data_IF_753922197788
#
_entry.id   IF_753922197788
#
_cell.length_a   1.000
_cell.length_b   1.000
_cell.length_c   1.000
_cell.angle_alpha   90.00
_cell.angle_beta   90.00
_cell.angle_gamma   90.00
#
_symmetry.space_group_name_H-M   'P 1'
#
loop_
_entity.id
_entity.type
_entity.pdbx_description
1 polymer ?
#
# COMPACT_ATOMS: atom_id res chain seq x y z
N UNK A 1 36.23 -12.21 -1.02
CA UNK A 1 36.13 -12.06 -2.30
C UNK A 1 35.45 -10.70 -3.19
N UNK A 2 35.70 -10.17 -4.03
CA UNK A 2 35.50 -9.17 -4.52
C UNK A 2 34.21 -9.27 -5.43
N UNK A 3 33.92 -8.75 -5.46
CA UNK A 3 32.47 -8.85 -6.05
C UNK A 3 32.62 -9.58 -7.84
N UNK A 4 31.73 -10.13 -8.22
CA UNK A 4 31.50 -10.66 -9.71
C UNK A 4 30.55 -8.89 -10.08
N UNK A 5 31.19 -8.62 -11.36
CA UNK A 5 30.78 -7.58 -11.97
C UNK A 5 30.52 -8.23 -13.65
N UNK A 6 30.03 -8.71 -14.33
CA UNK A 6 29.53 -9.38 -15.70
C UNK A 6 29.33 -8.50 -16.90
N UNK A 7 29.79 -8.27 -18.11
CA UNK A 7 29.56 -7.08 -19.27
C UNK A 7 29.35 -8.55 -19.85
N UNK A 8 29.78 -9.68 -19.61
CA UNK A 8 29.60 -11.15 -20.93
C UNK A 8 28.79 -12.21 -19.96
N UNK A 9 28.05 -13.00 -20.70
CA UNK A 9 26.79 -13.93 -20.46
C UNK A 9 26.98 -14.61 -19.27
N UNK A 10 26.42 -14.19 -18.44
CA UNK A 10 25.79 -15.08 -17.19
C UNK A 10 26.93 -15.30 -15.85
N UNK A 11 26.69 -14.67 -14.40
CA UNK A 11 27.23 -14.22 -13.39
C UNK A 11 27.25 -15.42 -12.33
N UNK A 12 27.93 -15.98 -12.01
CA UNK A 12 27.35 -16.50 -10.42
C UNK A 12 28.26 -15.95 -9.57
N UNK A 13 27.90 -15.57 -8.67
CA UNK A 13 28.60 -15.06 -6.97
C UNK A 13 28.61 -15.88 -5.81
N UNK A 14 29.43 -16.38 -4.99
CA UNK A 14 28.80 -16.42 -3.67
C UNK A 14 29.56 -16.38 -2.71
N UNK A 15 29.00 -15.97 -1.36
CA UNK A 15 29.70 -15.24 -0.29
C UNK A 15 30.66 -13.84 -0.79
N UNK A 16 29.86 -13.21 -1.64
CA UNK A 16 30.47 -12.09 -2.48
C UNK A 16 30.07 -10.76 -1.70
N UNK A 17 30.77 -9.78 -2.51
CA UNK A 17 30.65 -8.03 -1.61
C UNK A 17 29.66 -7.85 -2.94
N UNK A 18 28.78 -8.65 -3.85
CA UNK A 18 27.87 -7.97 -4.63
C UNK A 18 27.67 -8.38 -5.92
N UNK A 19 26.81 -8.76 -6.66
CA UNK A 19 26.60 -9.34 -8.04
C UNK A 19 26.06 -8.16 -9.07
N UNK A 20 26.63 -7.84 -9.88
CA UNK A 20 26.53 -6.47 -11.09
C UNK A 20 26.06 -7.30 -12.63
N UNK A 21 24.53 -7.13 -12.88
CA UNK A 21 23.79 -7.49 -14.06
C UNK A 21 24.23 -5.90 -15.16
N UNK A 22 25.03 -5.84 -16.01
CA UNK A 22 24.88 -4.94 -17.00
C UNK A 22 24.62 -5.74 -18.11
N UNK A 23 23.54 -5.45 -18.99
CA UNK A 23 23.33 -6.47 -20.31
C UNK A 23 23.18 -7.79 -20.58
N UNK A 24 23.31 -8.33 -19.22
CA UNK A 24 23.42 -10.33 -18.97
C UNK A 24 22.73 -10.46 -17.93
N UNK A 25 23.14 -11.89 -17.72
CA UNK A 25 21.85 -12.69 -16.64
C UNK A 25 23.09 -12.55 -15.24
N UNK A 26 22.72 -12.84 -13.96
CA UNK A 26 23.46 -12.68 -12.76
C UNK A 26 22.83 -13.92 -11.48
N UNK A 27 23.42 -14.44 -11.35
CA UNK A 27 22.87 -15.33 -9.75
C UNK A 27 23.84 -15.18 -8.74
N UNK A 28 23.38 -15.10 -7.41
CA UNK A 28 24.27 -14.46 -6.35
C UNK A 28 23.46 -15.49 -5.42
N UNK A 29 24.58 -15.47 -4.43
CA UNK A 29 24.10 -16.27 -2.91
C UNK A 29 25.24 -15.73 -2.06
N UNK A 30 24.32 -15.11 -1.03
CA UNK A 30 25.06 -14.85 0.85
C UNK A 30 26.11 -13.50 -0.07
N UNK A 31 25.43 -12.79 -0.61
CA UNK A 31 26.12 -11.48 -1.14
C UNK A 31 25.51 -9.96 -0.71
N UNK A 32 26.47 -9.31 -0.61
CA UNK A 32 26.18 -7.78 0.29
C UNK A 32 25.02 -7.18 -1.02
N UNK A 33 24.48 -7.19 -2.10
CA UNK A 33 23.86 -6.69 -3.08
C UNK A 33 23.73 -7.81 -4.12
N UNK A 34 22.75 -7.32 -4.90
CA UNK A 34 22.30 -7.42 -6.31
C UNK A 34 21.46 -6.70 -7.06
N UNK A 35 21.98 -6.55 -7.98
CA UNK A 35 22.27 -5.52 -9.04
C UNK A 35 21.79 -5.88 -10.76
N UNK A 36 20.50 -5.56 -10.92
CA UNK A 36 20.13 -5.61 -12.67
C UNK A 36 19.80 -4.48 -13.28
N UNK A 37 20.39 -4.02 -14.52
CA UNK A 37 20.34 -3.11 -14.99
C UNK A 37 21.04 -2.78 -16.47
N UNK A 38 20.43 -2.12 -17.19
CA UNK A 38 20.66 -2.16 -18.73
C UNK A 38 20.23 -3.70 -19.36
N UNK A 39 18.65 -3.87 -19.21
CA UNK A 39 17.92 -5.04 -19.92
C UNK A 39 18.52 -6.47 -19.54
N UNK A 40 18.86 -6.40 -18.33
CA UNK A 40 19.31 -7.86 -17.83
C UNK A 40 18.51 -8.41 -16.72
N UNK A 41 18.65 -9.59 -16.19
CA UNK A 41 18.21 -9.94 -15.11
C UNK A 41 19.17 -10.61 -14.04
N UNK A 42 18.58 -10.34 -12.43
CA UNK A 42 19.58 -10.81 -11.86
C UNK A 42 18.86 -11.64 -10.62
N UNK A 43 18.94 -13.01 -9.95
CA UNK A 43 18.63 -13.29 -9.13
C UNK A 43 19.54 -13.63 -7.85
N UNK A 44 18.75 -13.68 -7.10
CA UNK A 44 19.66 -13.45 -5.23
C UNK A 44 19.10 -14.19 -4.22
N UNK A 45 19.35 -14.30 -3.01
CA UNK A 45 19.08 -15.50 -2.14
C UNK A 45 20.82 -14.92 -1.01
N UNK A 46 19.82 -14.34 0.18
CA UNK A 46 20.10 -14.01 1.11
C UNK A 46 21.04 -12.60 1.01
N UNK A 47 20.40 -11.54 0.19
CA UNK A 47 21.38 -9.97 -0.22
C UNK A 47 21.21 -9.51 1.09
N UNK A 48 22.20 -7.99 1.11
CA UNK A 48 21.17 -7.46 2.08
C UNK A 48 20.48 -6.56 1.09
N UNK A 49 20.57 -5.70 -0.32
CA UNK A 49 19.87 -5.54 -0.66
C UNK A 49 19.90 -6.14 -2.36
N UNK A 50 18.04 -5.87 -3.07
CA UNK A 50 17.83 -6.14 -4.76
C UNK A 50 17.73 -4.94 -5.26
N UNK A 51 18.65 -4.51 -6.23
CA UNK A 51 18.18 -2.88 -6.80
C UNK A 51 17.82 -3.63 -8.57
N UNK A 52 17.18 -2.74 -9.39
CA UNK A 52 16.54 -3.62 -10.15
C UNK A 52 15.95 -1.99 -11.15
N UNK A 53 17.13 -1.72 -12.48
CA UNK A 53 16.84 -0.41 -13.09
C UNK A 53 16.75 -0.35 -14.39
N UNK A 54 16.37 0.41 -15.36
CA UNK A 54 16.85 0.30 -16.67
C UNK A 54 16.50 -0.89 -17.55
N UNK A 55 14.97 -1.14 -17.81
CA UNK A 55 14.36 -2.55 -18.78
C UNK A 55 15.10 -3.81 -18.17
N UNK A 56 15.16 -4.07 -16.44
CA UNK A 56 15.73 -5.18 -16.31
C UNK A 56 14.49 -6.13 -15.01
N UNK A 57 14.69 -6.73 -14.87
CA UNK A 57 14.35 -7.72 -13.67
C UNK A 57 14.89 -8.13 -12.85
N UNK A 58 14.44 -8.30 -11.32
CA UNK A 58 15.07 -9.19 -10.30
C UNK A 58 14.15 -10.20 -9.83
N UNK A 59 14.86 -11.10 -8.84
CA UNK A 59 13.94 -11.83 -8.10
C UNK A 59 15.26 -12.20 -6.59
N UNK A 60 14.69 -12.08 -5.49
CA UNK A 60 15.23 -11.73 -4.45
C UNK A 60 14.53 -13.07 -3.52
N UNK A 61 15.23 -13.53 -2.77
CA UNK A 61 15.00 -14.31 -1.75
C UNK A 61 15.77 -14.05 -0.25
N UNK A 62 14.89 -13.60 0.82
CA UNK A 62 15.45 -13.33 1.93
C UNK A 62 16.44 -11.59 1.51
N UNK A 63 15.75 -10.56 1.42
CA UNK A 63 16.59 -8.98 1.47
C UNK A 63 16.19 -8.73 2.31
N UNK A 64 17.20 -7.73 2.85
CA UNK A 64 16.75 -6.60 3.69
C UNK A 64 16.19 -5.35 2.60
N UNK A 65 15.97 -5.26 1.54
CA UNK A 65 15.47 -4.37 0.58
C UNK A 65 15.05 -4.76 -0.53
N UNK A 66 13.92 -4.16 -1.53
CA UNK A 66 14.38 -4.10 -2.86
C UNK A 66 13.92 -3.43 -3.73
N UNK A 67 14.67 -2.79 -4.53
CA UNK A 67 14.38 -1.74 -5.32
C UNK A 67 14.02 -2.00 -6.71
N UNK A 68 12.93 -1.39 -7.25
CA UNK A 68 12.88 -1.33 -8.84
C UNK A 68 12.34 -0.03 -9.36
N UNK A 69 13.76 0.59 -10.12
CA UNK A 69 12.90 1.72 -10.82
C UNK A 69 12.95 1.96 -12.36
N UNK A 70 12.83 2.92 -12.96
CA UNK A 70 12.48 3.24 -14.47
C UNK A 70 11.20 1.81 -14.82
N UNK A 71 11.95 1.44 -16.27
CA UNK A 71 11.28 0.08 -16.90
C UNK A 71 11.52 -1.06 -16.25
N UNK A 72 11.51 -0.78 -15.06
CA UNK A 72 12.10 -2.51 -14.34
C UNK A 72 10.85 -3.10 -13.20
N UNK A 73 11.22 -4.49 -13.29
CA UNK A 73 10.43 -5.67 -12.44
C UNK A 73 11.49 -6.49 -10.83
N UNK A 74 10.70 -6.18 -10.26
CA UNK A 74 11.07 -6.74 -9.17
C UNK A 74 10.14 -8.07 -8.35
N UNK A 75 10.73 -9.10 -7.59
CA UNK A 75 10.04 -9.91 -7.07
C UNK A 75 10.77 -10.13 -5.78
N UNK A 76 10.44 -10.31 -4.65
CA UNK A 76 10.64 -10.49 -3.35
C UNK A 76 10.24 -11.69 -2.48
N UNK A 77 10.89 -12.46 -2.03
CA UNK A 77 10.22 -13.09 -0.86
C UNK A 77 11.22 -12.96 0.56
N UNK A 78 10.30 -12.59 1.48
CA UNK A 78 10.41 -11.98 2.89
C UNK A 78 11.91 -11.03 2.30
N UNK A 79 11.22 -9.65 2.39
CA UNK A 79 12.05 -7.98 1.86
C UNK A 79 11.83 -7.49 3.56
N UNK A 80 12.76 -6.80 3.85
CA UNK A 80 12.80 -5.65 5.04
C UNK A 80 11.48 -4.66 4.26
N UNK A 81 11.98 -4.25 3.06
CA UNK A 81 10.85 -3.30 2.39
C UNK A 81 11.25 -3.54 1.06
N UNK A 82 10.21 -2.98 0.11
CA UNK A 82 10.11 -2.73 -1.30
C UNK A 82 9.52 -1.58 -1.87
N UNK A 83 10.54 -1.12 -2.24
CA UNK A 83 9.99 0.71 -2.84
C UNK A 83 9.48 0.06 -5.05
N UNK A 84 8.92 1.08 -5.15
CA UNK A 84 9.19 0.73 -7.01
C UNK A 84 8.75 2.23 -7.61
N UNK A 85 9.53 2.89 -8.27
CA UNK A 85 9.43 4.01 -8.69
C UNK A 85 8.99 4.33 -10.35
N UNK A 86 8.67 5.36 -10.73
CA UNK A 86 8.97 5.48 -12.38
C UNK A 86 7.73 4.62 -12.67
N UNK A 87 7.98 3.88 -13.71
CA UNK A 87 7.26 2.78 -14.63
C UNK A 87 7.53 1.41 -14.03
N UNK A 88 7.91 0.93 -12.91
CA UNK A 88 8.48 -0.10 -12.59
C UNK A 88 7.17 -0.87 -11.83
N UNK A 89 6.95 -2.36 -11.56
CA UNK A 89 6.76 -2.87 -10.98
C UNK A 89 6.83 -4.04 -9.58
N UNK A 90 6.70 -4.04 -8.65
CA UNK A 90 7.23 -4.67 -7.52
C UNK A 90 5.95 -6.05 -7.29
N UNK A 91 6.15 -6.78 -6.56
CA UNK A 91 5.45 -7.87 -5.87
C UNK A 91 6.81 -8.42 -4.77
N UNK A 92 5.97 -8.33 -3.60
CA UNK A 92 6.37 -9.49 -2.49
C UNK A 92 5.53 -9.74 -1.51
N UNK A 93 6.30 -11.25 -0.74
CA UNK A 93 5.19 -11.70 -0.24
C UNK A 93 5.30 -11.83 1.27
N UNK A 94 6.22 -11.16 1.97
CA UNK A 94 6.54 -10.49 2.87
C UNK A 94 7.49 -9.05 2.94
N UNK A 95 7.05 -8.18 3.49
CA UNK A 95 8.05 -6.85 3.18
C UNK A 95 7.27 -6.48 4.85
N UNK A 96 8.11 -5.66 5.39
CA UNK A 96 7.77 -4.64 6.80
C UNK A 96 7.10 -3.29 5.94
N UNK A 97 7.40 -2.97 4.95
CA UNK A 97 7.11 -1.67 3.84
C UNK A 97 7.25 -1.59 2.53
N UNK A 98 5.81 -1.50 1.66
CA UNK A 98 5.37 -1.02 0.54
C UNK A 98 5.14 -0.13 0.13
N UNK A 99 5.92 0.67 -0.77
CA UNK A 99 6.17 1.82 -1.46
C UNK A 99 6.04 2.09 -3.01
N UNK A 100 4.87 2.46 -3.27
CA UNK A 100 4.76 2.48 -5.21
C UNK A 100 4.80 4.28 -5.09
N UNK A 101 5.57 4.57 -5.94
CA UNK A 101 5.57 6.28 -6.59
C UNK A 101 6.32 6.71 -7.94
N UNK A 102 5.44 7.83 -8.29
CA UNK A 102 5.16 7.93 -9.81
C UNK A 102 4.17 7.25 -10.47
N UNK A 103 4.90 6.71 -11.93
CA UNK A 103 3.87 5.74 -12.22
C UNK A 103 4.26 4.04 -12.34
N UNK A 104 4.31 3.54 -11.10
CA UNK A 104 4.30 2.31 -10.97
C UNK A 104 3.50 1.54 -9.85
N UNK A 105 3.48 0.90 -9.49
CA UNK A 105 2.82 -0.70 -8.81
C UNK A 105 3.05 -1.56 -8.18
N UNK A 106 2.62 -1.49 -6.88
CA UNK A 106 3.30 -2.39 -5.87
C UNK A 106 2.40 -3.27 -5.15
N UNK A 107 2.93 -5.09 -4.89
CA UNK A 107 1.73 -5.95 -4.50
C UNK A 107 2.69 -6.54 -3.17
N UNK A 108 1.80 -7.08 -2.63
CA UNK A 108 2.16 -7.92 -0.86
C UNK A 108 1.26 -8.49 -0.78
N UNK A 109 1.43 -9.88 0.09
CA UNK A 109 0.79 -10.27 1.02
C UNK A 109 0.76 -9.93 2.53
N UNK A 110 1.85 -9.44 3.13
CA UNK A 110 1.78 -8.91 4.52
C UNK A 110 2.87 -7.79 3.86
N UNK A 111 2.51 -6.91 4.47
CA UNK A 111 3.18 -5.41 4.99
C UNK A 111 2.70 -4.32 6.20
N UNK A 112 3.45 -4.16 6.90
CA UNK A 112 3.40 -3.25 8.13
C UNK A 112 2.96 -2.15 7.29
N UNK A 113 3.03 -1.56 6.08
CA UNK A 113 2.64 -0.03 5.56
C UNK A 113 2.25 -0.56 4.45
N UNK A 114 1.47 0.50 3.50
CA UNK A 114 0.99 0.06 2.03
C UNK A 114 1.07 1.54 1.44
N UNK A 115 1.62 2.57 0.92
CA UNK A 115 1.91 3.34 0.39
C UNK A 115 2.21 4.21 -1.18
N UNK A 116 1.03 4.46 -1.75
CA UNK A 116 1.19 4.85 -2.93
C UNK A 116 1.14 6.39 -3.37
N UNK A 117 2.14 6.62 -3.74
CA UNK A 117 2.25 8.48 -4.45
C UNK A 117 2.38 8.77 -5.75
N UNK A 118 1.64 9.86 -5.96
CA UNK A 118 1.78 10.20 -7.58
C UNK A 118 0.56 9.49 -8.42
N UNK A 119 1.12 8.88 -9.91
CA UNK A 119 0.15 7.83 -10.65
C UNK A 119 0.58 6.36 -10.49
N UNK A 120 0.44 6.01 -8.89
CA UNK A 120 0.94 4.75 -8.68
C UNK A 120 -0.44 4.19 -7.69
N UNK A 121 -0.11 2.87 -8.01
CA UNK A 121 -1.00 1.75 -7.27
C UNK A 121 -0.14 0.97 -6.03
N UNK A 122 -0.61 0.63 -4.78
CA UNK A 122 -0.26 -0.34 -3.94
C UNK A 122 -1.72 -1.21 -3.47
N UNK A 123 -1.16 -2.42 -3.29
CA UNK A 123 -2.09 -3.64 -2.88
C UNK A 123 -1.52 -4.51 -1.72
N UNK A 124 -2.09 -4.49 -0.48
CA UNK A 124 -1.57 -5.45 0.11
C UNK A 124 -2.53 -6.37 0.71
N UNK A 125 -2.63 -8.04 1.09
CA UNK A 125 -3.56 -8.50 1.75
C UNK A 125 -3.68 -7.90 3.35
N UNK A 126 -2.64 -7.74 3.96
CA UNK A 126 -2.55 -7.79 5.30
C UNK A 126 -1.87 -6.48 5.33
N UNK A 127 -1.45 -5.22 5.98
CA UNK A 127 -1.32 -4.15 6.15
C UNK A 127 -1.60 -3.17 7.25
N UNK A 128 -0.41 -2.91 8.37
CA UNK A 128 -1.36 -1.62 9.65
C UNK A 128 -1.62 -0.55 9.09
N UNK A 129 -0.96 0.02 7.81
CA UNK A 129 -1.73 0.91 7.04
C UNK A 129 -1.71 1.21 5.47
N UNK A 130 -2.70 1.93 5.04
CA UNK A 130 -2.44 1.85 3.24
C UNK A 130 -3.01 3.03 2.99
N UNK A 131 -2.33 4.00 2.72
CA UNK A 131 -1.86 5.16 2.00
C UNK A 131 -2.20 5.76 0.57
N UNK A 132 -3.18 6.63 0.31
CA UNK A 132 -2.92 6.82 -1.30
C UNK A 132 -2.78 8.54 -1.19
N UNK A 133 -1.31 8.97 -2.28
CA UNK A 133 -1.19 10.44 -2.11
C UNK A 133 -1.39 10.90 -3.82
N UNK A 134 -1.75 12.23 -4.03
CA UNK A 134 -1.58 12.61 -5.51
C UNK A 134 -2.66 11.87 -6.25
N UNK A 135 -2.37 11.27 -7.45
CA UNK A 135 -3.08 10.12 -8.17
C UNK A 135 -3.33 8.87 -8.09
N UNK A 136 -3.02 8.57 -6.98
CA UNK A 136 -3.03 7.21 -6.83
C UNK A 136 -4.26 6.47 -5.71
N UNK A 137 -4.06 5.23 -5.93
CA UNK A 137 -5.02 4.20 -5.48
C UNK A 137 -4.01 3.16 -4.53
N UNK A 138 -4.96 3.13 -3.06
CA UNK A 138 -4.03 2.45 -2.47
C UNK A 138 -5.16 0.89 -1.67
N UNK A 139 -5.33 -0.09 -1.86
CA UNK A 139 -6.04 -1.00 -1.46
C UNK A 139 -5.59 -1.97 -0.33
N UNK A 140 -6.11 -2.50 0.51
CA UNK A 140 -5.58 -3.46 1.45
C UNK A 140 -7.00 -4.71 2.41
N UNK A 141 -6.58 -6.04 2.39
CA UNK A 141 -8.18 -6.68 2.95
C UNK A 141 -8.42 -6.21 4.37
N UNK A 142 -7.18 -6.36 5.09
CA UNK A 142 -7.06 -5.71 6.60
C UNK A 142 -6.05 -4.66 6.85
N UNK A 143 -6.83 -3.56 7.48
CA UNK A 143 -5.52 -2.35 7.97
C UNK A 143 -5.83 -2.01 9.13
N UNK A 144 -4.95 -1.13 9.77
CA UNK A 144 -5.43 -0.64 11.18
C UNK A 144 -5.82 0.91 10.62
N UNK A 145 -6.17 1.59 9.07
CA UNK A 145 -6.03 2.56 8.67
C UNK A 145 -5.97 3.01 7.45
N UNK A 146 -7.13 3.48 6.64
CA UNK A 146 -6.60 3.56 5.49
C UNK A 146 -6.98 5.43 4.96
N UNK A 147 -5.95 5.84 4.26
CA UNK A 147 -6.34 7.39 4.23
C UNK A 147 -5.95 7.40 2.65
N UNK A 148 -6.18 8.79 1.94
CA UNK A 148 -6.65 9.08 0.57
C UNK A 148 -6.85 10.65 0.58
N UNK A 149 -5.45 11.12 0.34
CA UNK A 149 -5.07 12.34 0.23
C UNK A 149 -4.91 12.86 -1.21
N UNK A 150 -5.83 14.03 -2.06
CA UNK A 150 -5.32 14.81 -3.68
C UNK A 150 -6.29 13.56 -4.03
N UNK A 151 -5.99 13.52 -5.45
CA UNK A 151 -6.98 13.05 -6.64
C UNK A 151 -7.09 11.60 -6.35
N UNK A 152 -6.89 11.39 -5.05
CA UNK A 152 -6.53 9.52 -4.54
C UNK A 152 -7.74 8.92 -4.19
N UNK A 153 -7.19 7.32 -4.62
CA UNK A 153 -8.71 6.37 -3.73
C UNK A 153 -7.81 5.53 -2.64
N UNK A 154 -8.23 5.03 -1.31
CA UNK A 154 -7.66 4.09 -0.61
C UNK A 154 -8.82 3.03 -0.12
N UNK A 155 -8.85 1.76 -0.34
CA UNK A 155 -9.84 1.22 0.28
C UNK A 155 -9.40 0.09 1.41
N UNK A 156 -9.72 -0.52 2.12
CA UNK A 156 -9.83 -1.53 2.97
C UNK A 156 -11.29 -2.11 3.58
N UNK A 157 -11.00 -3.59 3.34
CA UNK A 157 -12.14 -4.29 3.38
C UNK A 157 -12.39 -4.54 6.00
N UNK A 158 -11.44 -4.54 6.18
CA UNK A 158 -11.64 -4.10 7.50
C UNK A 158 -10.24 -3.10 8.26
N UNK A 159 -10.56 -2.35 8.73
CA UNK A 159 -10.27 -0.68 9.25
C UNK A 159 -10.46 -0.34 10.71
N UNK A 160 -9.49 0.68 11.32
CA UNK A 160 -9.90 1.00 12.19
C UNK A 160 -10.13 2.30 12.02
N UNK A 161 -9.36 3.30 11.12
CA UNK A 161 -10.52 4.50 11.01
C UNK A 161 -10.22 4.44 9.18
N UNK A 162 -10.74 5.66 8.31
CA UNK A 162 -10.97 5.75 6.85
C UNK A 162 -11.41 7.01 6.74
N UNK A 163 -10.09 7.64 6.24
CA UNK A 163 -10.14 9.11 6.40
C UNK A 163 -9.62 9.52 4.87
N UNK A 164 -10.31 10.69 3.84
CA UNK A 164 -10.42 11.22 2.85
C UNK A 164 -10.15 12.69 2.96
N UNK A 165 -9.26 13.41 1.89
CA UNK A 165 -8.90 14.58 2.13
C UNK A 165 -8.51 15.37 0.60
N UNK A 166 -9.64 16.40 0.17
CA UNK A 166 -9.05 16.47 -1.29
C UNK A 166 -10.29 16.40 -2.33
N UNK A 167 -9.60 16.05 -3.37
CA UNK A 167 -10.48 15.09 -4.19
C UNK A 167 -10.46 14.02 -4.09
N UNK A 168 -10.24 13.33 -2.75
CA UNK A 168 -10.15 11.48 -2.61
C UNK A 168 -11.46 10.99 -2.04
N UNK A 169 -11.05 9.75 -2.61
CA UNK A 169 -12.34 8.50 -2.08
C UNK A 169 -11.34 7.40 -1.05
N UNK A 170 -12.60 7.27 -0.18
CA UNK A 170 -11.46 6.47 1.10
C UNK A 170 -12.92 5.52 0.99
N UNK A 171 -12.84 3.98 1.35
CA UNK A 171 -13.81 3.10 1.53
C UNK A 171 -13.02 2.27 2.69
N UNK A 172 -14.00 1.69 3.79
CA UNK A 172 -13.99 0.62 4.37
C UNK A 172 -15.46 -0.22 4.95
N UNK A 173 -15.07 -1.65 4.92
CA UNK A 173 -16.08 -2.55 5.16
C UNK A 173 -16.60 -2.79 6.60
N UNK A 174 -15.63 -2.13 7.73
CA UNK A 174 -15.42 -2.48 8.85
C UNK A 174 -14.62 -1.40 9.50
N UNK A 175 -14.99 -0.44 9.68
CA UNK A 175 -14.05 0.71 10.61
C UNK A 175 -14.66 1.12 11.79
N UNK A 176 -13.85 1.77 12.63
CA UNK A 176 -14.36 2.71 13.70
C UNK A 176 -15.24 3.79 13.24
N UNK A 177 -14.31 4.56 12.71
CA UNK A 177 -14.79 6.09 12.32
C UNK A 177 -13.89 5.94 10.75
N UNK A 178 -15.22 7.26 9.92
CA UNK A 178 -15.11 7.68 8.37
C UNK A 178 -14.89 9.25 8.96
N UNK A 179 -14.25 9.83 7.74
CA UNK A 179 -13.78 10.87 7.95
C UNK A 179 -13.97 11.60 6.48
N UNK A 180 -14.54 12.49 5.96
CA UNK A 180 -14.21 13.19 4.77
C UNK A 180 -13.84 14.97 5.18
N UNK A 181 -13.15 15.49 4.10
CA UNK A 181 -13.15 16.79 4.17
C UNK A 181 -12.48 17.06 2.26
N UNK A 182 -12.69 18.04 2.58
CA UNK A 182 -12.70 19.16 1.09
C UNK A 182 -14.11 19.02 0.41
N UNK A 183 -13.17 18.13 -1.01
CA UNK A 183 -14.22 17.38 -2.35
C UNK A 183 -14.18 15.95 -2.24
N UNK A 184 -14.17 15.64 -0.98
CA UNK A 184 -14.23 13.97 -0.85
C UNK A 184 -15.02 13.26 -0.47
N UNK A 185 -15.09 11.71 -0.29
CA UNK A 185 -16.31 10.91 -0.21
C UNK A 185 -15.61 10.00 0.91
N UNK A 186 -16.10 9.61 1.50
CA UNK A 186 -15.68 8.52 2.60
C UNK A 186 -16.94 7.69 2.84
N UNK A 187 -16.76 6.13 2.80
CA UNK A 187 -17.98 5.61 3.04
C UNK A 187 -17.33 4.24 4.16
N UNK A 188 -17.86 3.69 4.82
CA UNK A 188 -18.04 2.37 6.38
C UNK A 188 -19.02 1.49 6.11
N UNK A 189 -19.02 0.66 6.29
CA UNK A 189 -19.99 -0.03 6.62
C UNK A 189 -20.06 -0.30 7.78
N UNK A 190 -20.54 -0.57 8.64
CA UNK A 190 -20.74 -0.92 10.24
C UNK A 190 -19.68 0.06 11.27
N UNK A 191 -19.87 1.19 10.81
CA UNK A 191 -19.30 2.27 11.88
C UNK A 191 -19.22 2.95 12.95
N UNK A 192 -19.03 3.27 13.33
CA UNK A 192 -19.50 3.65 15.12
C UNK A 192 -19.39 5.00 14.80
N UNK A 193 -18.22 5.49 13.43
CA UNK A 193 -19.13 7.11 13.80
C UNK A 193 -18.23 7.82 11.80
N UNK A 194 -19.23 8.81 11.93
CA UNK A 194 -18.49 9.45 10.32
C UNK A 194 -18.74 10.73 11.00
N UNK A 195 -18.01 11.78 9.72
CA UNK A 195 -17.33 13.20 9.84
C UNK A 195 -17.67 13.46 8.46
N UNK A 196 -18.17 14.74 8.16
CA UNK A 196 -18.00 15.11 6.87
C UNK A 196 -17.78 17.08 6.94
N UNK A 197 -16.94 17.25 5.90
CA UNK A 197 -16.47 18.91 6.27
C UNK A 197 -16.33 19.35 4.51
N UNK A 198 -16.76 20.57 4.29
CA UNK A 198 -16.62 21.34 3.22
C UNK A 198 -17.85 20.45 2.49
N UNK A 199 -17.80 20.30 0.26
CA UNK A 199 -18.40 19.54 0.25
C UNK A 199 -18.25 18.17 0.00
N UNK A 200 -17.62 17.55 0.61
CA UNK A 200 -17.67 16.27 1.30
C UNK A 200 -18.99 15.24 1.86
N UNK A 201 -18.70 14.14 1.20
CA UNK A 201 -19.85 12.92 1.91
C UNK A 201 -19.26 12.15 2.67
N UNK A 202 -19.98 11.76 3.93
CA UNK A 202 -19.49 10.29 4.24
C UNK A 202 -21.18 9.59 4.89
N UNK A 203 -20.99 8.37 4.55
CA UNK A 203 -21.65 7.28 4.99
C UNK A 203 -21.49 6.39 5.71
N UNK A 204 -21.73 6.17 6.59
CA UNK A 204 -21.97 4.68 7.46
C UNK A 204 -23.39 4.30 7.30
N UNK A 205 -23.40 3.07 7.18
CA UNK A 205 -24.23 1.79 6.97
C UNK A 205 -23.88 1.29 8.29
N UNK A 206 -25.39 1.07 9.36
CA UNK A 206 -25.14 0.96 10.81
C UNK A 206 -24.05 1.36 12.06
N UNK A 207 -24.29 2.74 12.18
CA UNK A 207 -23.99 3.71 12.57
C UNK A 207 -24.03 4.37 13.95
N UNK A 208 -23.99 4.10 14.86
CA UNK A 208 -24.09 4.74 16.22
C UNK A 208 -23.81 6.13 16.90
N UNK A 209 -23.44 7.16 15.74
CA UNK A 209 -23.38 8.21 15.45
C UNK A 209 -22.70 9.26 14.10
N UNK A 210 -23.36 10.56 13.63
CA UNK A 210 -23.45 10.81 12.47
C UNK A 210 -22.90 12.79 12.88
N UNK A 211 -21.85 13.16 12.29
CA UNK A 211 -22.22 14.32 12.12
C UNK A 211 -21.95 14.89 11.07
N UNK A 212 -22.40 15.87 10.35
CA UNK A 212 -22.97 16.58 9.06
C UNK A 212 -22.79 18.28 8.94
N UNK A 213 -21.27 18.13 8.66
CA UNK A 213 -21.32 20.15 8.55
C UNK A 213 -21.85 21.10 7.54
N UNK A 214 -22.22 20.24 6.46
CA UNK A 214 -23.24 21.25 5.46
C UNK A 214 -23.40 20.03 4.12
N UNK A 215 -24.58 20.06 4.04
CA UNK A 215 -24.40 19.35 2.50
C UNK A 215 -24.61 18.36 2.28
N UNK A 216 -25.31 17.46 3.64
CA UNK A 216 -25.23 16.02 2.90
C UNK A 216 -26.85 15.40 2.39
N UNK A 217 -26.97 14.22 1.61
CA UNK A 217 -27.70 13.59 1.68
C UNK A 217 -27.60 11.97 2.55
N UNK A 218 -27.93 12.04 3.74
CA UNK A 218 -28.15 11.14 4.59
C UNK A 218 -28.83 9.56 4.51
N UNK A 219 -29.24 9.18 3.29
CA UNK A 219 -29.62 7.93 2.62
C UNK A 219 -29.01 6.98 3.48
N UNK A 220 -29.77 6.90 4.97
CA UNK A 220 -29.33 6.24 6.21
C UNK A 220 -30.46 5.64 6.62
N UNK A 221 -31.41 5.00 5.90
CA UNK A 221 -32.73 4.63 6.88
C UNK A 221 -31.82 3.62 8.67
N UNK A 222 -32.48 4.55 9.63
CA UNK A 222 -32.05 3.29 10.87
C UNK A 222 -33.21 3.49 11.22
N UNK A 223 -34.48 2.34 10.92
CA UNK A 223 -35.26 1.79 11.94
C UNK A 223 -34.64 1.27 13.21
N UNK A 224 -34.75 1.34 14.04
CA UNK A 224 -34.57 0.85 15.55
C UNK A 224 -35.73 1.45 16.70
N UNK A 225 -37.34 0.71 16.42
CA UNK A 225 -37.93 0.26 17.41
C UNK A 225 -37.33 -0.48 17.98
N UNK A 226 -36.96 -0.33 19.65
CA UNK A 226 -36.61 -1.21 20.57
C UNK A 226 -37.41 -0.47 21.73
N UNK A 227 -38.59 -0.69 22.36
CA UNK A 227 -39.21 -0.26 23.66
C UNK A 227 -38.63 -0.12 24.71
N UNK A 228 -39.05 0.71 25.71
CA UNK A 228 -39.24 0.76 27.52
C UNK A 228 -38.41 1.80 27.53
N UNK A 229 -38.98 2.38 28.57
CA UNK A 229 -38.85 3.14 29.73
C UNK A 229 -40.42 3.28 30.66
N UNK A 230 -40.70 2.30 31.18
CA UNK A 230 -40.99 3.04 32.78
C UNK A 230 -39.81 3.66 33.54
N UNK A 231 -40.49 4.71 34.50
CA UNK A 231 -40.14 4.87 35.87
C UNK A 231 -40.96 5.75 35.71
N UNK A 232 -42.01 6.07 36.74
CA UNK A 232 -42.89 6.95 37.67
C UNK A 232 -42.18 7.91 38.55
N UNK A 233 -41.91 8.79 38.50
CA UNK A 233 -41.42 9.39 39.74
C UNK A 233 -42.26 9.81 40.21
N UNK A 234 -42.24 9.28 41.57
CA UNK A 234 -42.97 9.76 42.75
C UNK A 234 -42.54 11.33 43.21
N UNK A 235 -43.43 12.20 43.62
CA UNK A 235 -43.16 12.90 44.72
C UNK A 235 -44.38 13.31 44.99
#
# INVERSE_FOLDING_TARGET
SNGSNSNDSNSNSNNSSGSNSNDSSSSSNNSSGSNANDNSSSSSNNSSESNTNDNSSSSSNNSSGSNSNDNSSSSSNNSSGSNTNDNSSSSSNNSSRLNANGSSSSSSNNSSGSNSNGSSSSSSNNSSESNANGSSSSSSNNSSGSNANGSSSSSSNNSSGSNANGSSSSSSNNSSESNANGSSSSSSNNSSGSNANGSSSSSSNNSSSSNSGSSSSSDGASSSDSNNVNEEIAI
#
